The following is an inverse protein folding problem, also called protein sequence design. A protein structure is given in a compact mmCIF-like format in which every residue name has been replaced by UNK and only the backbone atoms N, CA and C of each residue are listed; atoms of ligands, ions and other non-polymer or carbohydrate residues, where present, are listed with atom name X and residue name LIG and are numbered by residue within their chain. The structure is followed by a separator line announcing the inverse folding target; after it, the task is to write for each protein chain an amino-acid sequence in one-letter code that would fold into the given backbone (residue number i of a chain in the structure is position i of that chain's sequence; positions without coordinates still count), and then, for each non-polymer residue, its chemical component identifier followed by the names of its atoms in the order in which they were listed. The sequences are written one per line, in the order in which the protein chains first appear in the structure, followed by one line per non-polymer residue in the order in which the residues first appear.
data_IF_596572653801
#
_entry.id   IF_596572653801
#
_cell.length_a   1.000
_cell.length_b   1.000
_cell.length_c   1.000
_cell.angle_alpha   90.00
_cell.angle_beta   90.00
_cell.angle_gamma   90.00
#
_symmetry.space_group_name_H-M   'P 1'
#
loop_
_entity.id
_entity.type
_entity.pdbx_description
1 polymer ?
#
# COMPACT_ATOMS: atom_id res chain seq x y z
N UNK A 1 -7.25 8.34 12.39
CA UNK A 1 -6.10 8.20 13.17
C UNK A 1 -4.74 9.71 13.05
N UNK A 2 -4.39 10.04 12.05
CA UNK A 2 -3.61 11.10 11.57
C UNK A 2 -4.00 12.34 11.96
N UNK A 3 -5.80 12.44 11.83
CA UNK A 3 -6.39 13.95 11.71
C UNK A 3 -6.81 13.77 12.93
N UNK A 4 -7.02 13.19 14.19
CA UNK A 4 -6.83 13.16 15.23
C UNK A 4 -5.64 13.33 15.88
N UNK A 5 -4.73 13.01 15.74
CA UNK A 5 -3.27 13.09 16.34
C UNK A 5 -2.51 14.63 16.16
N UNK A 6 -3.18 15.56 15.01
CA UNK A 6 -3.06 16.51 14.69
C UNK A 6 -3.80 17.30 15.49
N UNK A 7 -4.80 16.96 15.82
CA UNK A 7 -5.91 18.21 16.66
C UNK A 7 -5.33 17.78 18.12
N UNK A 8 -5.45 16.78 18.35
CA UNK A 8 -4.09 16.54 19.38
C UNK A 8 -3.30 17.34 20.05
N UNK A 9 -2.21 17.29 18.95
CA UNK A 9 -1.17 18.28 19.22
C UNK A 9 -0.93 19.88 19.05
N UNK A 10 -2.43 20.18 18.32
CA UNK A 10 -2.54 21.80 18.57
C UNK A 10 -3.75 21.78 19.27
N UNK A 11 -4.35 20.82 19.74
CA UNK A 11 -4.87 22.07 21.35
C UNK A 11 -5.35 21.12 22.23
N UNK A 12 -4.10 20.25 22.28
CA UNK A 12 -3.99 19.44 23.99
C UNK A 12 -4.45 18.00 23.38
N UNK A 13 -3.75 17.06 24.05
CA UNK A 13 -3.90 15.71 24.46
C UNK A 13 -3.49 15.11 25.96
N UNK A 14 -3.99 13.98 26.43
CA UNK A 14 -3.40 13.28 27.07
C UNK A 14 -2.06 12.27 27.26
N UNK A 15 -1.96 12.44 26.25
CA UNK A 15 -0.18 11.69 25.46
C UNK A 15 1.07 12.44 25.47
N UNK A 16 1.76 12.29 25.32
CA UNK A 16 2.84 12.85 25.08
C UNK A 16 2.81 13.37 23.27
N UNK A 17 3.50 14.25 22.86
CA UNK A 17 3.13 15.01 21.55
C UNK A 17 4.51 13.97 20.64
N UNK A 18 5.33 13.11 20.96
CA UNK A 18 5.59 12.18 20.17
C UNK A 18 5.13 11.02 19.97
N UNK A 19 4.00 10.45 20.66
CA UNK A 19 2.78 10.00 20.35
C UNK A 19 2.14 10.02 19.43
N UNK A 20 2.00 11.14 19.06
CA UNK A 20 0.55 11.50 18.27
C UNK A 20 1.71 11.63 16.84
N UNK A 21 2.98 12.72 17.16
CA UNK A 21 3.67 12.45 15.67
C UNK A 21 3.75 11.27 15.26
N UNK A 22 4.15 10.29 15.82
CA UNK A 22 4.44 9.13 15.59
C UNK A 22 3.21 8.38 14.77
N UNK A 23 2.04 8.86 15.21
CA UNK A 23 0.51 8.27 14.22
C UNK A 23 0.88 9.24 12.88
N UNK A 24 1.15 10.77 13.32
CA UNK A 24 0.71 11.04 11.86
C UNK A 24 2.11 10.54 10.72
N UNK A 25 3.25 10.32 11.28
CA UNK A 25 4.46 9.91 10.33
C UNK A 25 4.04 8.37 10.42
N UNK A 26 3.24 7.49 10.72
CA UNK A 26 2.67 6.08 10.32
C UNK A 26 1.65 6.21 8.90
N UNK A 27 0.91 7.23 9.32
CA UNK A 27 0.06 7.13 8.28
C UNK A 27 0.26 8.24 6.88
N UNK A 28 1.65 9.08 6.74
CA UNK A 28 2.69 9.02 5.76
C UNK A 28 2.77 8.01 5.32
N UNK A 29 4.12 7.01 6.10
CA UNK A 29 4.62 5.81 5.61
C UNK A 29 3.57 4.80 4.54
N UNK A 30 1.92 4.91 5.53
CA UNK A 30 1.35 4.01 4.49
C UNK A 30 0.70 4.30 3.33
N UNK A 31 0.58 5.78 3.16
CA UNK A 31 0.04 6.51 2.13
C UNK A 31 0.97 6.07 0.83
N UNK A 32 2.23 6.88 1.41
CA UNK A 32 3.51 6.94 0.59
C UNK A 32 3.76 5.60 -0.31
N UNK A 33 3.77 4.13 1.16
CA UNK A 33 4.72 3.07 0.43
C UNK A 33 3.95 1.82 0.57
N UNK A 34 2.55 2.07 1.18
CA UNK A 34 2.06 1.18 1.18
C UNK A 34 0.04 1.01 0.60
N UNK A 35 -0.16 1.88 0.26
CA UNK A 35 -1.22 2.21 -0.42
C UNK A 35 -1.70 2.28 -1.92
N UNK A 36 0.22 2.73 -2.21
CA UNK A 36 0.16 2.89 -4.03
C UNK A 36 -0.24 1.55 -4.45
N UNK A 37 0.32 0.19 -4.27
CA UNK A 37 0.32 -1.56 -4.58
C UNK A 37 -1.00 -1.53 -4.64
N UNK A 38 -1.80 -0.80 -4.15
CA UNK A 38 -3.39 -0.86 -4.49
C UNK A 38 -3.96 -1.02 -6.08
N UNK A 39 -3.01 0.13 -6.59
CA UNK A 39 -3.36 0.60 -8.02
C UNK A 39 -2.86 -0.11 -8.74
N UNK A 40 -1.76 -1.29 -8.48
CA UNK A 40 -0.84 -2.52 -9.50
C UNK A 40 -1.92 -3.95 -9.35
N UNK A 41 -2.45 -3.74 -7.95
CA UNK A 41 -3.72 -5.26 -8.09
C UNK A 41 -5.03 -4.91 -8.17
N UNK A 42 -5.21 -3.39 -8.96
CA UNK A 42 -6.41 -3.20 -9.33
C UNK A 42 -6.41 -3.59 -10.80
N UNK A 43 -4.96 -2.96 -11.36
CA UNK A 43 -4.80 -2.82 -12.70
C UNK A 43 -4.61 -4.27 -13.61
N UNK A 44 -3.70 -5.17 -12.38
CA UNK A 44 -3.83 -6.84 -12.26
C UNK A 44 -5.63 -7.48 -12.61
N UNK A 45 -6.41 -6.89 -11.78
CA UNK A 45 -7.81 -7.43 -11.68
C UNK A 45 -8.99 -7.37 -12.97
N UNK A 46 -8.27 -6.47 -14.05
CA UNK A 46 -8.90 -6.18 -15.41
C UNK A 46 -7.95 -6.59 -16.14
N UNK A 47 -6.62 -7.14 -16.45
CA UNK A 47 -5.40 -7.59 -17.17
C UNK A 47 -6.69 -8.61 -18.29
N UNK A 48 -5.76 -8.54 -19.17
CA UNK A 48 -6.70 -9.56 -19.99
C UNK A 48 -6.24 -10.93 -19.86
N UNK A 49 -6.98 -11.90 -19.89
CA UNK A 49 -6.40 -13.04 -19.59
C UNK A 49 -5.10 -13.41 -20.33
N UNK A 50 -4.96 -13.19 -21.60
CA UNK A 50 -3.92 -13.69 -22.26
C UNK A 50 -2.96 -13.36 -21.84
N UNK A 51 -2.53 -13.12 -20.99
CA UNK A 51 -1.26 -12.62 -20.14
C UNK A 51 -1.09 -13.85 -19.31
N UNK A 52 -1.86 -14.93 -19.01
CA UNK A 52 -1.09 -16.40 -18.52
C UNK A 52 -1.21 -17.27 -19.66
N UNK A 53 -2.48 -16.93 -20.92
CA UNK A 53 -2.35 -17.79 -21.62
C UNK A 53 -1.64 -17.80 -23.41
N UNK A 54 -0.73 -16.65 -23.34
CA UNK A 54 -0.35 -16.29 -24.58
C UNK A 54 0.81 -17.46 -24.88
N UNK A 55 1.64 -17.85 -23.82
CA UNK A 55 2.23 -18.55 -24.03
C UNK A 55 2.81 -20.17 -24.82
N UNK A 56 2.84 -20.74 -25.96
CA UNK A 56 3.33 -21.70 -26.64
C UNK A 56 2.97 -22.99 -25.07
N UNK A 57 2.76 -24.26 -25.37
CA UNK A 57 2.81 -24.99 -24.23
C UNK A 57 4.20 -25.99 -24.52
N UNK A 58 4.50 -25.69 -25.12
CA UNK A 58 5.96 -26.36 -25.50
C UNK A 58 7.19 -25.64 -25.00
N UNK A 59 6.63 -24.19 -24.82
CA UNK A 59 7.85 -23.12 -23.91
C UNK A 59 8.32 -23.58 -22.32
N UNK A 60 6.93 -23.97 -22.02
CA UNK A 60 7.07 -24.32 -20.18
C UNK A 60 8.13 -25.96 -20.33
N UNK A 61 8.16 -26.60 -21.62
CA UNK A 61 9.17 -27.40 -20.87
C UNK A 61 10.51 -27.35 -20.53
N UNK A 62 11.06 -27.75 -19.66
CA UNK A 62 12.44 -28.03 -19.55
C UNK A 62 13.18 -28.93 -20.17
N UNK A 63 14.15 -27.88 -20.68
CA UNK A 63 14.79 -28.90 -21.79
C UNK A 63 15.31 -30.02 -21.18
N UNK A 64 15.59 -31.46 -21.52
CA UNK A 64 16.12 -32.54 -20.79
C UNK A 64 17.45 -32.47 -21.41
#
# INVERSE_FOLDING_TARGET
MAAVAYDKLKNGGTEAPEFYKAKIQTAEFYFDKLLPRTSGHAESMVAPSESMTAMDIDSFAFLD
#
